data_IF_552042680982
#
_entry.id   IF_552042680982
#
_cell.length_a   1.000
_cell.length_b   1.000
_cell.length_c   1.000
_cell.angle_alpha   90.00
_cell.angle_beta   90.00
_cell.angle_gamma   90.00
#
_symmetry.space_group_name_H-M   'P 1'
#
loop_
_entity.id
_entity.type
_entity.pdbx_description
1 polymer ?
#
# COMPACT_ATOMS: atom_id res chain seq x y z
N UNK A 1 26.15 32.25 -4.97
CA UNK A 1 25.00 31.37 -4.68
C UNK A 1 24.29 30.21 -4.35
N UNK A 2 24.49 29.33 -3.37
CA UNK A 2 24.48 28.30 -3.22
C UNK A 2 22.45 27.86 -3.25
N UNK A 3 22.47 27.17 -4.05
CA UNK A 3 21.05 26.44 -4.49
C UNK A 3 21.03 24.86 -3.85
N UNK A 4 19.78 24.95 -3.02
CA UNK A 4 19.22 23.91 -2.29
C UNK A 4 18.43 23.35 -3.48
N UNK A 5 18.30 21.98 -3.35
CA UNK A 5 17.50 20.94 -3.68
C UNK A 5 16.31 20.99 -3.00
N UNK A 6 15.22 21.13 -3.39
CA UNK A 6 13.59 20.67 -2.03
C UNK A 6 13.53 19.19 -2.86
N UNK A 7 13.98 18.35 -2.47
CA UNK A 7 12.74 17.06 -1.95
C UNK A 7 11.52 16.49 -1.10
N UNK A 8 10.21 16.93 -1.73
CA UNK A 8 8.91 16.54 -1.31
C UNK A 8 9.02 14.99 -1.71
N UNK A 9 8.19 14.01 0.07
CA UNK A 9 7.47 12.67 -0.34
C UNK A 9 6.28 13.27 -0.50
N UNK A 10 5.49 12.30 -1.14
CA UNK A 10 3.98 12.32 -1.69
C UNK A 10 2.96 11.86 -0.58
N UNK A 11 3.44 10.82 -0.05
CA UNK A 11 2.44 10.09 1.27
C UNK A 11 2.96 10.30 2.30
N UNK A 12 1.21 10.97 2.56
CA UNK A 12 1.65 11.76 4.04
C UNK A 12 2.15 13.28 4.32
N UNK A 13 2.17 14.07 3.20
CA UNK A 13 2.95 15.03 2.85
C UNK A 13 2.60 15.91 1.95
N UNK A 14 2.60 15.55 0.78
CA UNK A 14 1.33 16.62 -0.42
C UNK A 14 -0.02 15.61 -0.64
N UNK A 15 -0.02 14.58 -0.31
CA UNK A 15 -1.47 13.92 -0.37
C UNK A 15 -1.48 12.82 0.95
N UNK A 16 -2.62 12.63 1.18
CA UNK A 16 -2.64 11.45 2.78
C UNK A 16 -2.23 10.12 1.88
N UNK A 17 -1.60 9.66 3.31
CA UNK A 17 -2.06 8.19 3.29
C UNK A 17 -2.98 7.34 2.67
N UNK A 18 -2.83 6.12 2.43
CA UNK A 18 -3.68 5.06 2.42
C UNK A 18 -4.97 5.34 3.38
N UNK A 19 -6.05 5.90 3.53
CA UNK A 19 -6.88 5.77 4.59
C UNK A 19 -7.06 4.60 5.34
N UNK A 20 -7.80 4.56 6.77
CA UNK A 20 -8.26 3.53 7.29
C UNK A 20 -9.19 2.36 6.29
N UNK A 21 -10.33 3.88 5.94
CA UNK A 21 -11.67 3.54 5.29
C UNK A 21 -10.93 2.20 3.82
N UNK A 22 -9.91 2.89 2.74
CA UNK A 22 -9.53 2.34 2.19
C UNK A 22 -9.02 0.49 2.45
N UNK A 23 -8.77 0.13 3.32
CA UNK A 23 -8.01 -1.04 4.14
C UNK A 23 -9.41 -1.78 4.45
N UNK A 24 -10.32 -0.94 5.11
CA UNK A 24 -11.45 -1.42 5.62
C UNK A 24 -12.29 -2.64 4.06
N UNK A 25 -12.47 -1.84 3.09
CA UNK A 25 -12.81 -1.32 2.53
C UNK A 25 -12.35 -3.02 1.51
N UNK A 26 -10.87 -2.56 0.93
CA UNK A 26 -10.33 -3.60 1.17
C UNK A 26 -10.21 -5.02 1.65
N UNK A 27 -10.36 -5.01 3.10
CA UNK A 27 -10.64 -6.14 3.85
C UNK A 27 -11.97 -7.18 3.52
N UNK A 28 -13.06 -6.26 3.52
CA UNK A 28 -14.75 -6.60 3.18
C UNK A 28 -14.47 -7.29 1.69
N UNK A 29 -13.71 -6.57 0.60
CA UNK A 29 -13.97 -7.35 -0.55
C UNK A 29 -13.04 -8.48 -0.64
N UNK A 30 -11.97 -8.53 0.50
CA UNK A 30 -11.03 -10.01 0.56
C UNK A 30 -11.89 -11.34 1.29
N UNK A 31 -13.33 -10.44 1.79
CA UNK A 31 -13.77 -11.57 2.95
C UNK A 31 -12.62 -12.06 4.40
N UNK A 32 -11.93 -10.87 4.75
CA UNK A 32 -10.65 -11.40 5.97
C UNK A 32 -10.70 -10.00 7.05
N UNK A 33 -10.29 -10.02 7.91
CA UNK A 33 -10.37 -8.83 9.11
C UNK A 33 -9.48 -7.78 8.78
N UNK A 34 -9.49 -6.37 9.34
CA UNK A 34 -8.55 -5.67 8.51
C UNK A 34 -7.07 -5.81 9.19
N UNK A 35 -7.13 -6.40 10.56
CA UNK A 35 -5.72 -6.94 10.92
C UNK A 35 -5.42 -7.92 10.27
N UNK A 36 -5.93 -8.93 10.26
CA UNK A 36 -5.07 -9.91 9.31
C UNK A 36 -4.70 -9.53 7.73
N UNK A 37 -5.70 -8.25 6.85
CA UNK A 37 -4.71 -8.22 5.90
C UNK A 37 -3.32 -7.31 5.80
N UNK A 38 -4.28 -6.43 6.65
CA UNK A 38 -2.74 -5.56 7.27
C UNK A 38 -1.58 -6.32 7.55
N UNK A 39 -1.42 -7.22 8.52
CA UNK A 39 -0.79 -8.17 8.46
C UNK A 39 0.27 -8.68 7.66
N UNK A 40 -0.75 -9.67 6.36
CA UNK A 40 -0.14 -10.19 5.83
C UNK A 40 0.30 -9.40 4.69
N UNK A 41 -0.67 -8.07 4.21
CA UNK A 41 0.22 -7.01 3.50
C UNK A 41 1.63 -6.10 3.64
N UNK A 42 2.23 -6.12 4.89
CA UNK A 42 3.34 -6.21 5.30
C UNK A 42 4.54 -7.06 5.12
N UNK A 43 3.80 -7.66 5.52
CA UNK A 43 4.80 -9.57 5.48
C UNK A 43 5.15 -10.10 4.31
N UNK A 44 4.08 -10.05 3.36
CA UNK A 44 3.83 -11.07 2.51
C UNK A 44 4.20 -9.73 0.74
N UNK A 45 3.91 -8.57 0.77
CA UNK A 45 3.74 -7.55 -0.59
C UNK A 45 4.20 -6.65 -0.30
N UNK A 46 4.17 -5.98 0.61
CA UNK A 46 3.87 -3.93 0.78
C UNK A 46 5.50 -3.81 0.05
N UNK A 47 6.39 -4.58 0.72
CA UNK A 47 8.40 -4.11 -0.04
C UNK A 47 8.24 -4.40 -1.84
N UNK A 48 7.73 -5.49 -1.89
CA UNK A 48 7.93 -6.03 -2.97
C UNK A 48 7.46 -5.30 -4.40
N UNK A 49 6.00 -4.60 -3.46
CA UNK A 49 5.23 -3.63 -4.59
C UNK A 49 5.78 -2.35 -4.37
N UNK A 50 6.17 -1.65 -3.21
CA UNK A 50 6.81 -0.04 -3.51
C UNK A 50 8.21 0.06 -4.18
N UNK A 51 8.62 -1.48 -4.42
CA UNK A 51 9.80 -1.39 -4.86
C UNK A 51 10.11 -1.51 -6.36
N UNK A 52 8.87 -2.60 -6.96
CA UNK A 52 8.81 -2.55 -8.30
C UNK A 52 9.05 -3.54 -8.69
N UNK A 53 8.87 -4.58 -7.53
CA UNK A 53 9.49 -6.53 -8.46
C UNK A 53 8.19 -7.03 -8.35
N UNK A 54 7.03 -6.26 -8.33
CA UNK A 54 5.73 -7.33 -8.70
C UNK A 54 4.97 -6.05 -9.23
N UNK A 55 4.36 -6.39 -10.02
CA UNK A 55 2.76 -5.23 -10.67
C UNK A 55 1.59 -5.37 -9.74
N UNK A 56 0.97 -4.15 -10.15
CA UNK A 56 -0.08 -4.19 -10.01
C UNK A 56 -1.32 -4.89 -9.74
N UNK A 57 -1.45 -5.98 -10.96
CA UNK A 57 -1.81 -7.09 -10.98
C UNK A 57 -1.84 -8.17 -10.19
N UNK A 58 -0.50 -7.85 -10.16
CA UNK A 58 -0.35 -9.13 -9.03
C UNK A 58 -0.60 -8.84 -7.59
N UNK A 59 -0.83 -7.65 -7.29
CA UNK A 59 -1.34 -7.53 -5.84
C UNK A 59 -2.58 -7.81 -5.97
N UNK A 60 -3.64 -7.46 -6.99
CA UNK A 60 -4.96 -7.49 -6.80
C UNK A 60 -5.46 -9.13 -6.69
N UNK A 61 -4.33 -9.72 -7.75
CA UNK A 61 -4.42 -11.40 -7.61
C UNK A 61 -4.23 -11.95 -6.38
N UNK A 62 -3.04 -11.43 -5.64
CA UNK A 62 -2.86 -11.60 -4.25
C UNK A 62 -4.13 -11.32 -3.12
N UNK A 63 -4.97 -10.14 -3.36
CA UNK A 63 -6.21 -9.77 -3.05
C UNK A 63 -7.18 -10.70 -2.66
N UNK A 64 -7.13 -11.43 -4.24
CA UNK A 64 -7.80 -12.40 -4.34
C UNK A 64 -8.31 -13.45 -4.41
N UNK A 65 -7.02 -13.88 -3.22
CA UNK A 65 -6.71 -15.53 -3.00
C UNK A 65 -7.55 -15.46 -1.44
N UNK A 66 -8.96 -15.85 -2.17
CA UNK A 66 -9.53 -16.22 -0.96
C UNK A 66 -9.32 -17.57 0.04
#
# INVERSE_FOLDING_TARGET
MVKYNLVIDVAGVLLSNLSPGFWDELAQTAGVSYERLKSKFKQEVRDSLWCGKIKEEDFWEWISIR
#
